data_IF_869144878405
#
_entry.id   IF_869144878405
#
_cell.length_a   1.000
_cell.length_b   1.000
_cell.length_c   1.000
_cell.angle_alpha   90.00
_cell.angle_beta   90.00
_cell.angle_gamma   90.00
#
_symmetry.space_group_name_H-M   'P 1'
#
loop_
_entity.id
_entity.type
_entity.pdbx_description
1 polymer ?
#
# COMPACT_ATOMS: atom_id res chain seq x y z
N UNK A 1 -20.02 -1.37 17.87
CA UNK A 1 -19.53 0.35 17.65
C UNK A 1 -20.17 0.60 18.59
N UNK A 2 -18.84 1.13 19.47
CA UNK A 2 -18.57 2.13 20.87
C UNK A 2 -19.70 3.21 20.52
N UNK A 3 -20.47 3.83 21.75
CA UNK A 3 -20.68 4.98 20.81
C UNK A 3 -19.22 6.35 21.13
N UNK A 4 -18.94 5.86 21.42
CA UNK A 4 -17.95 7.02 21.03
C UNK A 4 -17.06 6.98 20.08
N UNK A 5 -17.02 5.95 18.89
CA UNK A 5 -16.16 5.85 17.81
C UNK A 5 -17.65 6.27 17.07
N UNK A 6 -18.67 6.18 17.25
CA UNK A 6 -20.14 6.70 16.68
C UNK A 6 -19.50 8.36 16.32
N UNK A 7 -19.69 8.92 17.30
CA UNK A 7 -19.53 10.41 17.77
C UNK A 7 -18.17 11.06 16.89
N UNK A 8 -16.79 10.05 17.26
CA UNK A 8 -15.71 10.65 16.98
C UNK A 8 -15.75 10.27 14.82
N UNK A 9 -16.44 9.47 14.45
CA UNK A 9 -16.51 9.56 13.10
C UNK A 9 -17.52 10.56 12.99
N UNK A 10 -18.74 11.31 13.56
CA UNK A 10 -19.07 12.13 13.09
C UNK A 10 -18.19 13.32 13.17
N UNK A 11 -17.71 13.30 14.17
CA UNK A 11 -16.70 14.48 14.41
C UNK A 11 -16.11 14.58 13.26
N UNK A 12 -15.44 14.18 12.90
CA UNK A 12 -13.97 13.62 11.98
C UNK A 12 -14.43 13.97 10.58
N UNK A 13 -16.45 13.86 10.13
CA UNK A 13 -16.20 13.92 8.87
C UNK A 13 -16.88 15.32 9.50
N UNK A 14 -17.77 15.48 10.37
CA UNK A 14 -18.01 17.67 10.61
C UNK A 14 -16.57 18.58 10.19
N UNK A 15 -16.01 17.99 10.73
CA UNK A 15 -14.53 18.65 10.58
C UNK A 15 -13.98 18.75 9.35
N UNK A 16 -13.41 17.75 8.93
CA UNK A 16 -12.94 17.93 7.34
C UNK A 16 -13.44 17.13 6.07
N UNK A 17 -14.91 17.19 6.17
CA UNK A 17 -15.93 17.17 5.37
C UNK A 17 -16.33 15.75 5.19
N UNK A 18 -17.40 15.46 4.91
CA UNK A 18 -18.36 13.83 4.51
C UNK A 18 -17.27 12.86 4.15
N UNK A 19 -17.29 12.12 4.34
CA UNK A 19 -16.36 10.84 3.36
C UNK A 19 -15.19 10.62 3.90
N UNK A 20 -14.55 11.73 4.36
CA UNK A 20 -13.06 11.64 5.35
C UNK A 20 -13.01 10.00 6.04
N UNK A 21 -13.69 10.15 7.17
CA UNK A 21 -13.77 8.72 7.83
C UNK A 21 -15.31 7.68 7.45
N UNK A 22 -15.07 6.66 6.66
CA UNK A 22 -15.87 5.59 6.05
C UNK A 22 -15.77 4.46 6.68
N UNK A 23 -17.22 3.90 6.98
CA UNK A 23 -16.55 2.33 7.36
C UNK A 23 -16.76 1.50 5.87
N UNK A 24 -15.61 0.58 6.03
CA UNK A 24 -15.90 -0.66 4.68
C UNK A 24 -16.69 -1.24 5.56
N UNK A 25 -17.66 -1.98 4.70
CA UNK A 25 -18.20 -2.66 4.65
C UNK A 25 -18.18 -4.35 3.50
N UNK A 26 -17.06 -4.94 4.75
CA UNK A 26 -16.51 -6.41 3.36
C UNK A 26 -16.97 -7.51 3.72
N UNK A 27 -18.41 -7.55 4.68
CA UNK A 27 -18.90 -8.61 5.32
C UNK A 27 -18.39 -9.29 6.32
N UNK A 28 -17.31 -8.74 6.78
CA UNK A 28 -16.79 -9.15 8.39
C UNK A 28 -17.37 -8.67 9.93
N UNK A 29 -17.22 -9.18 10.71
CA UNK A 29 -17.52 -8.17 12.08
C UNK A 29 -16.37 -7.64 12.28
N UNK A 30 -15.60 -7.31 11.83
CA UNK A 30 -14.87 -6.40 12.02
C UNK A 30 -15.27 -4.77 11.85
N UNK A 31 -14.84 -3.55 12.48
CA UNK A 31 -15.29 -2.37 12.02
C UNK A 31 -14.22 -2.18 11.45
N UNK A 32 -14.19 -2.28 9.99
CA UNK A 32 -12.33 -1.64 9.21
C UNK A 32 -12.92 0.07 8.64
N UNK A 33 -12.68 0.82 9.14
CA UNK A 33 -12.49 2.09 8.18
C UNK A 33 -11.58 2.71 7.13
N UNK A 34 -12.16 3.31 6.07
CA UNK A 34 -11.14 4.28 5.58
C UNK A 34 -10.92 5.94 5.77
N UNK A 35 -9.56 5.96 6.24
CA UNK A 35 -9.38 7.56 6.97
C UNK A 35 -8.66 7.87 5.32
N UNK A 36 -9.69 9.31 4.75
CA UNK A 36 -8.63 10.07 3.97
C UNK A 36 -8.36 11.46 4.24
N UNK A 37 -6.91 11.04 4.61
CA UNK A 37 -5.91 12.36 4.95
C UNK A 37 -6.22 13.34 4.44
N UNK A 38 -6.40 14.47 5.24
CA UNK A 38 -7.25 15.53 4.88
C UNK A 38 -6.13 16.27 4.53
N UNK A 39 -5.29 16.35 3.32
CA UNK A 39 -4.16 17.40 2.27
C UNK A 39 -4.69 17.72 1.24
N UNK A 40 -4.15 18.97 0.95
CA UNK A 40 -4.36 20.23 -0.24
C UNK A 40 -3.73 19.27 -1.65
N UNK A 41 -2.35 18.65 -1.19
CA UNK A 41 -2.41 18.28 -2.20
C UNK A 41 -2.52 17.02 -2.97
N UNK A 42 -2.66 15.68 -1.64
CA UNK A 42 -2.18 14.23 -1.83
C UNK A 42 -3.21 13.61 -0.95
N UNK A 43 -4.63 13.46 -1.18
CA UNK A 43 -5.19 12.69 -0.59
C UNK A 43 -4.94 11.31 -0.27
N UNK A 44 -4.27 11.33 0.29
CA UNK A 44 -3.73 9.40 0.59
C UNK A 44 -5.21 9.04 1.51
N UNK A 45 -5.06 7.46 1.58
CA UNK A 45 -6.22 7.05 1.80
C UNK A 45 -5.69 5.66 2.79
N UNK A 46 -6.06 5.75 4.55
CA UNK A 46 -5.44 4.81 4.98
C UNK A 46 -6.61 4.03 5.67
N UNK A 47 -6.23 2.40 5.69
CA UNK A 47 -7.17 1.40 6.14
C UNK A 47 -6.75 1.35 7.95
N UNK A 48 -8.16 1.64 8.72
CA UNK A 48 -7.86 1.79 10.27
C UNK A 48 -9.01 0.55 10.56
N UNK A 49 -8.82 -0.30 11.35
CA UNK A 49 -9.41 -1.04 12.32
C UNK A 49 -9.63 -1.13 14.26
N UNK A 50 -10.70 -0.57 14.56
CA UNK A 50 -10.94 -0.41 15.47
C UNK A 50 -11.51 -1.39 16.53
N UNK A 51 -10.48 -1.92 17.65
CA UNK A 51 -11.03 -3.35 18.21
C UNK A 51 -12.41 -3.02 19.06
N UNK A 52 -13.44 -3.76 19.57
CA UNK A 52 -14.17 -3.78 20.42
C UNK A 52 -14.33 -3.11 21.52
N UNK A 53 -13.44 -2.34 22.27
CA UNK A 53 -12.80 -1.64 23.23
C UNK A 53 -12.15 -0.68 22.96
N UNK A 54 -12.36 0.01 21.88
CA UNK A 54 -11.78 1.10 21.37
C UNK A 54 -12.81 1.95 22.39
N UNK A 55 -12.34 3.29 23.13
CA UNK A 55 -11.03 4.16 23.65
C UNK A 55 -10.16 3.34 24.09
N UNK A 56 -10.27 2.44 25.20
CA UNK A 56 -9.59 1.99 25.60
C UNK A 56 -8.18 0.67 25.18
N UNK A 57 -8.69 0.83 24.04
CA UNK A 57 -7.50 -0.43 22.93
C UNK A 57 -7.60 0.90 22.03
N UNK A 58 -5.87 1.13 21.54
CA UNK A 58 -5.83 1.53 20.55
C UNK A 58 -6.48 1.34 18.99
N UNK A 59 -6.58 1.95 17.94
CA UNK A 59 -7.17 1.68 16.80
C UNK A 59 -6.05 0.96 15.87
N UNK A 60 -6.04 0.23 15.15
CA UNK A 60 -4.99 -0.63 14.56
C UNK A 60 -4.85 -0.12 13.18
N UNK A 61 -3.37 0.67 12.94
CA UNK A 61 -3.64 1.28 10.95
C UNK A 61 -3.41 0.06 10.31
N UNK A 62 -3.70 -0.60 9.57
CA UNK A 62 -3.70 -1.73 8.72
C UNK A 62 -2.66 -1.34 7.59
N UNK A 63 -2.66 -0.14 7.04
CA UNK A 63 -1.97 -0.23 5.77
C UNK A 63 -2.37 1.15 4.99
N UNK A 64 -2.70 1.24 3.61
CA UNK A 64 -2.75 2.52 2.53
C UNK A 64 -3.70 1.76 1.67
N UNK A 65 -4.90 2.79 1.56
CA UNK A 65 -5.88 2.33 1.13
C UNK A 65 -5.51 2.89 -0.51
N UNK A 66 -5.25 4.33 -0.53
CA UNK A 66 -5.07 4.85 -1.93
C UNK A 66 -3.73 5.95 -1.80
N UNK A 67 -2.55 5.82 -2.41
CA UNK A 67 -1.72 6.48 -1.90
C UNK A 67 -1.97 8.33 -2.75
N UNK A 68 -3.00 8.19 -2.91
CA UNK A 68 -3.02 9.80 -3.40
C UNK A 68 -3.20 10.44 -4.74
N UNK A 69 -2.20 9.46 -5.36
CA UNK A 69 -1.59 9.42 -7.11
C UNK A 69 -0.36 10.39 -7.25
N UNK A 70 -0.05 10.52 -5.85
CA UNK A 70 1.68 10.60 -5.91
C UNK A 70 2.52 9.64 -5.22
N UNK A 71 4.18 8.81 -5.92
CA UNK A 71 4.38 8.00 -5.48
C UNK A 71 4.91 7.88 -4.06
N UNK A 72 5.16 7.29 -3.13
CA UNK A 72 5.44 6.48 -2.22
C UNK A 72 4.84 7.66 -1.14
N UNK A 73 3.82 8.10 -1.05
CA UNK A 73 2.60 9.27 -0.48
C UNK A 73 2.62 8.30 0.67
N UNK A 74 1.65 7.01 -0.08
CA UNK A 74 0.89 6.44 1.17
C UNK A 74 1.74 5.65 2.12
N UNK A 75 2.95 5.46 1.70
CA UNK A 75 3.98 4.74 2.76
C UNK A 75 4.34 5.44 3.78
N UNK A 76 4.72 6.91 3.23
CA UNK A 76 4.98 7.67 4.11
C UNK A 76 4.28 8.55 5.07
N UNK A 77 2.83 8.69 4.55
CA UNK A 77 1.79 9.20 5.38
C UNK A 77 1.05 8.31 6.18
N UNK A 78 1.06 7.24 5.90
CA UNK A 78 0.83 5.75 6.69
C UNK A 78 2.08 5.69 7.85
N UNK A 79 3.28 5.64 7.50
CA UNK A 79 4.54 5.80 9.11
C UNK A 79 4.34 6.92 9.37
N UNK A 80 4.03 8.24 8.78
CA UNK A 80 3.35 9.33 9.89
C UNK A 80 2.20 9.20 10.96
N UNK A 81 1.39 8.39 10.19
CA UNK A 81 0.00 8.87 10.61
C UNK A 81 0.30 7.27 11.61
N UNK A 82 0.80 6.27 11.89
CA UNK A 82 1.16 5.29 12.58
C UNK A 82 1.78 5.59 13.81
N UNK A 83 2.53 6.86 13.44
CA UNK A 83 4.10 7.43 14.56
C UNK A 83 2.83 8.38 15.58
N UNK A 84 2.13 9.52 14.86
CA UNK A 84 1.20 10.18 15.50
C UNK A 84 -0.10 9.27 16.40
N UNK A 85 -0.45 8.02 15.71
CA UNK A 85 -1.41 7.67 16.70
C UNK A 85 -0.96 7.18 18.00
N UNK A 86 0.22 6.46 17.81
CA UNK A 86 1.24 6.09 18.66
C UNK A 86 1.64 6.87 19.83
N UNK A 87 1.86 8.09 19.51
CA UNK A 87 2.39 9.53 20.06
C UNK A 87 0.74 9.96 21.14
N UNK A 88 -0.25 10.07 20.30
CA UNK A 88 -0.81 10.76 20.94
C UNK A 88 -2.17 9.75 21.63
N UNK A 89 -2.17 8.85 21.35
CA UNK A 89 -3.10 7.68 21.98
C UNK A 89 -3.08 7.67 23.43
N UNK A 90 -4.02 7.99 23.82
CA UNK A 90 -4.06 7.72 25.67
C UNK A 90 -5.56 6.56 25.81
N UNK A 91 -5.26 5.58 26.64
CA UNK A 91 -6.46 4.38 26.78
C UNK A 91 -8.00 5.26 27.50
N UNK A 92 -8.86 4.79 26.89
CA UNK A 92 -10.33 5.70 27.68
C UNK A 92 -10.18 7.15 26.73
N UNK A 93 -9.58 7.46 25.90
CA UNK A 93 -9.86 8.79 25.03
C UNK A 93 -9.55 8.41 23.50
N UNK A 94 -10.52 9.17 22.82
CA UNK A 94 -10.95 8.79 21.54
C UNK A 94 -9.25 9.92 20.67
N UNK A 95 -8.70 9.35 19.94
CA UNK A 95 -7.30 10.48 18.83
C UNK A 95 -7.43 10.13 18.04
N UNK A 96 -7.94 10.30 16.93
CA UNK A 96 -7.82 9.71 16.12
C UNK A 96 -7.86 11.57 15.19
N UNK A 97 -8.62 12.94 15.48
CA UNK A 97 -8.44 14.48 15.31
C UNK A 97 -7.19 14.67 15.77
N UNK A 98 -6.60 14.13 17.15
CA UNK A 98 -5.40 14.90 17.48
C UNK A 98 -3.91 14.17 16.30
N UNK A 99 -4.61 12.75 16.12
CA UNK A 99 -3.41 12.09 15.07
C UNK A 99 -3.69 12.82 13.92
N UNK A 100 -4.87 12.91 13.02
CA UNK A 100 -4.74 13.85 11.87
C UNK A 100 -4.21 15.25 12.06
N UNK A 101 -4.08 16.28 12.62
CA UNK A 101 -3.66 17.03 13.21
C UNK A 101 -2.07 17.34 13.01
N UNK A 102 -1.60 16.11 13.97
CA UNK A 102 -0.29 16.26 14.17
C UNK A 102 0.21 15.62 12.39
N UNK A 103 -0.05 14.85 12.09
CA UNK A 103 0.17 14.31 10.74
C UNK A 103 0.39 15.64 9.58
N UNK A 104 -0.49 16.60 9.52
CA UNK A 104 -1.11 17.58 8.68
C UNK A 104 0.19 18.57 8.80
N UNK A 105 0.69 19.08 10.57
CA UNK A 105 2.03 19.77 11.33
C UNK A 105 3.36 19.38 9.91
N UNK A 106 3.41 17.72 10.39
CA UNK A 106 4.12 17.40 10.02
C UNK A 106 4.34 17.14 8.27
N UNK A 107 3.63 17.10 7.44
CA UNK A 107 2.83 17.60 6.27
C UNK A 107 3.24 18.70 5.88
N UNK A 108 3.14 19.76 6.50
CA UNK A 108 3.04 21.07 6.09
C UNK A 108 4.60 21.80 6.00
N UNK A 109 5.17 21.27 7.41
CA UNK A 109 6.13 21.69 7.66
C UNK A 109 7.19 20.63 6.66
N UNK A 110 7.19 19.62 6.14
CA UNK A 110 7.88 19.28 5.07
C UNK A 110 7.92 19.66 3.55
N UNK A 111 6.40 19.84 3.81
CA UNK A 111 6.28 21.14 2.26
C UNK A 111 6.84 22.51 2.29
N UNK A 112 7.05 23.04 3.36
CA UNK A 112 8.25 24.44 3.80
C UNK A 112 9.53 23.99 3.36
N UNK A 113 10.13 23.19 3.75
CA UNK A 113 11.20 22.41 3.95
C UNK A 113 12.01 22.36 2.22
N UNK A 114 10.66 21.78 1.61
CA UNK A 114 11.27 21.51 -0.16
C UNK A 114 10.76 22.49 -0.52
N UNK A 115 10.36 23.99 -0.08
CA UNK A 115 10.18 24.99 -0.87
C UNK A 115 11.41 25.89 -1.30
N UNK A 116 12.18 25.90 0.00
CA UNK A 116 13.47 26.80 0.26
C UNK A 116 15.02 25.98 -0.75
N UNK A 117 14.68 24.99 -1.14
CA UNK A 117 15.57 24.58 -2.42
C UNK A 117 15.27 24.54 -3.58
N UNK A 118 15.31 25.44 -4.09
CA UNK A 118 15.52 25.77 -5.78
C UNK A 118 16.95 26.51 -6.25
N UNK A 119 18.06 24.95 -5.75
CA UNK A 119 19.08 24.92 -6.48
C UNK A 119 19.66 23.46 -6.97
N UNK A 120 20.19 23.09 -7.40
CA UNK A 120 20.10 21.37 -8.33
C UNK A 120 21.76 21.10 -7.34
N UNK A 121 21.40 20.06 -6.32
CA UNK A 121 22.74 19.41 -5.41
C UNK A 121 23.70 18.70 -6.04
N UNK A 122 24.83 19.30 -6.19
CA UNK A 122 26.08 18.62 -6.34
C UNK A 122 25.78 17.45 -5.68
N UNK A 123 26.52 15.90 -6.33
CA UNK A 123 26.30 14.77 -6.06
C UNK A 123 27.23 14.64 -4.48
N UNK A 124 27.51 15.39 -3.70
CA UNK A 124 28.30 15.01 -2.76
C UNK A 124 28.04 15.05 -1.12
N UNK A 125 26.90 15.94 -0.86
CA UNK A 125 26.39 15.85 0.55
C UNK A 125 25.50 15.12 1.40
N UNK A 126 24.67 14.13 0.16
CA UNK A 126 23.68 12.68 0.66
C UNK A 126 24.52 12.26 1.58
N UNK A 127 25.28 12.22 2.21
CA UNK A 127 26.17 11.22 3.52
C UNK A 127 25.44 11.17 4.98
N UNK A 128 25.45 12.82 4.71
CA UNK A 128 25.26 13.27 6.55
C UNK A 128 23.82 13.38 6.92
N UNK A 129 23.29 13.62 6.38
CA UNK A 129 22.05 13.67 6.80
C UNK A 129 21.28 12.60 7.30
N UNK A 130 21.67 11.22 7.08
CA UNK A 130 20.94 10.05 7.42
C UNK A 130 21.01 9.60 9.22
N UNK A 131 21.99 10.18 9.57
CA UNK A 131 22.85 9.95 10.71
C UNK A 131 21.63 10.10 12.11
N UNK A 132 20.58 11.18 11.57
CA UNK A 132 20.20 11.33 13.08
C UNK A 132 18.93 11.55 13.02
N UNK A 133 18.31 10.17 12.25
CA UNK A 133 16.96 9.92 12.19
C UNK A 133 16.79 8.46 12.75
N UNK A 134 18.24 7.57 13.06
CA UNK A 134 18.23 6.25 13.14
C UNK A 134 17.91 5.80 14.46
N UNK A 135 18.11 6.61 15.69
CA UNK A 135 18.51 6.33 17.20
C UNK A 135 17.07 5.71 17.93
N UNK A 136 15.99 5.85 17.14
CA UNK A 136 14.91 4.99 17.65
C UNK A 136 14.09 4.05 17.19
N UNK A 137 14.39 3.55 16.03
CA UNK A 137 13.45 2.40 15.20
C UNK A 137 14.39 0.99 15.44
N UNK A 138 14.05 0.20 16.60
CA UNK A 138 14.40 -1.53 16.55
C UNK A 138 14.41 -1.81 14.84
N UNK A 139 15.66 -1.49 14.82
CA UNK A 139 16.12 -1.89 13.22
C UNK A 139 15.80 -4.05 13.92
N UNK A 140 14.83 -4.72 13.31
CA UNK A 140 14.33 -5.82 13.39
C UNK A 140 15.69 -6.28 12.06
N UNK A 141 16.70 -7.30 12.65
CA UNK A 141 17.84 -7.94 11.89
C UNK A 141 17.52 -8.13 10.29
N UNK A 142 18.34 -7.25 9.40
CA UNK A 142 17.27 -7.43 8.11
C UNK A 142 17.79 -9.09 8.01
N UNK A 143 16.88 -9.97 7.77
CA UNK A 143 17.27 -11.39 7.19
C UNK A 143 18.03 -10.79 5.64
N UNK A 144 19.14 -11.57 5.54
CA UNK A 144 20.36 -10.90 4.61
C UNK A 144 19.69 -11.92 3.22
N UNK A 145 18.32 -12.82 3.50
CA UNK A 145 17.71 -13.83 2.41
C UNK A 145 17.28 -12.62 1.53
N UNK A 146 17.69 -13.09 0.25
CA UNK A 146 17.09 -12.22 -1.00
C UNK A 146 15.93 -12.69 -1.50
N UNK A 147 15.05 -11.97 -1.15
CA UNK A 147 13.20 -12.52 -1.30
C UNK A 147 13.16 -13.86 -2.51
N UNK A 148 12.26 -14.52 -2.22
CA UNK A 148 12.16 -15.85 -3.79
C UNK A 148 11.37 -15.40 -4.43
N UNK A 149 11.67 -13.90 -5.14
CA UNK A 149 10.91 -13.49 -6.40
C UNK A 149 10.67 -14.87 -7.35
N UNK A 150 9.32 -14.78 -7.98
CA UNK A 150 9.15 -15.74 -9.47
C UNK A 150 8.89 -14.30 -9.83
N UNK A 151 9.40 -14.45 -11.28
CA UNK A 151 9.23 -12.64 -11.70
C UNK A 151 8.36 -13.43 -13.15
N UNK A 152 7.32 -12.53 -14.07
CA UNK A 152 6.65 -12.36 -15.39
C UNK A 152 7.53 -12.49 -16.39
N UNK A 153 6.92 -13.31 -17.47
CA UNK A 153 7.89 -12.38 -18.48
C UNK A 153 7.22 -11.07 -18.54
N UNK A 154 8.38 -10.01 -19.65
CA UNK A 154 7.53 -8.53 -19.77
C UNK A 154 6.67 -8.48 -20.68
N UNK A 155 5.91 -7.51 -20.05
CA UNK A 155 4.94 -6.93 -21.72
C UNK A 155 5.27 -5.40 -21.59
N UNK A 156 5.68 -5.66 -22.95
CA UNK A 156 5.64 -4.28 -23.94
C UNK A 156 4.29 -3.50 -24.58
N UNK A 157 3.96 -2.51 -23.80
CA UNK A 157 2.57 -2.13 -24.45
C UNK A 157 3.12 -0.11 -24.55
N UNK A 158 2.43 0.21 -25.93
CA UNK A 158 2.81 1.83 -26.31
C UNK A 158 4.66 2.23 -25.47
N UNK A 159 5.22 1.62 -26.39
CA UNK A 159 6.51 1.94 -24.99
C UNK A 159 6.59 1.55 -23.49
N UNK A 160 5.85 1.44 -23.30
CA UNK A 160 5.84 0.70 -21.57
C UNK A 160 6.19 -0.36 -21.25
N UNK A 161 6.82 -0.86 -19.91
CA UNK A 161 7.36 -2.22 -19.55
C UNK A 161 6.61 -2.52 -18.72
N UNK A 162 6.34 -3.59 -18.59
CA UNK A 162 5.44 -3.98 -17.46
C UNK A 162 5.99 -5.44 -16.94
N UNK A 163 6.62 -5.64 -15.01
CA UNK A 163 7.16 -6.60 -15.02
C UNK A 163 6.52 -7.21 -13.34
N UNK A 164 5.92 -8.13 -13.65
CA UNK A 164 5.35 -8.58 -12.30
C UNK A 164 6.44 -9.54 -11.35
N UNK A 165 6.49 -9.29 -10.02
CA UNK A 165 7.23 -10.23 -9.12
C UNK A 165 6.39 -10.47 -8.14
N UNK A 166 6.75 -11.97 -7.79
CA UNK A 166 5.47 -12.70 -6.93
C UNK A 166 6.24 -13.47 -6.11
N UNK A 167 5.78 -13.30 -4.60
CA UNK A 167 6.86 -14.35 -3.51
C UNK A 167 5.98 -14.50 -2.54
N UNK A 168 6.12 -16.02 -1.98
CA UNK A 168 5.63 -16.21 -0.43
C UNK A 168 5.71 -15.35 0.49
N UNK A 169 4.92 -14.79 1.47
CA UNK A 169 4.64 -13.74 2.36
C UNK A 169 3.91 -14.84 3.43
N UNK A 170 4.54 -14.27 4.47
CA UNK A 170 3.79 -14.58 5.57
C UNK A 170 3.46 -13.94 7.24
N UNK A 171 3.67 -12.67 6.89
CA UNK A 171 3.34 -11.11 7.38
C UNK A 171 3.30 -10.16 6.59
N UNK A 172 2.80 -9.03 7.18
CA UNK A 172 2.71 -7.39 6.76
C UNK A 172 4.07 -7.35 6.71
N UNK A 173 4.64 -7.58 7.90
CA UNK A 173 5.96 -6.83 7.82
C UNK A 173 7.19 -7.57 7.13
N UNK A 174 6.77 -8.44 6.46
CA UNK A 174 7.73 -9.62 5.41
C UNK A 174 7.56 -9.05 4.22
N UNK A 175 6.12 -8.47 4.10
CA UNK A 175 5.45 -7.85 2.81
C UNK A 175 6.34 -6.84 2.60
N UNK A 176 6.10 -5.92 3.68
CA UNK A 176 7.14 -4.82 3.66
C UNK A 176 8.40 -4.52 3.18
N UNK A 177 9.08 -5.33 4.25
CA UNK A 177 10.41 -5.92 4.11
C UNK A 177 11.38 -6.05 3.01
N UNK A 178 10.13 -6.97 1.95
CA UNK A 178 10.52 -7.71 0.59
C UNK A 178 10.41 -6.35 -0.17
N UNK A 179 9.46 -5.35 -0.25
CA UNK A 179 9.47 -4.13 -1.37
C UNK A 179 10.91 -3.41 -1.11
N UNK A 180 11.12 -2.93 0.46
CA UNK A 180 12.32 -2.11 0.81
C UNK A 180 13.41 -3.45 0.42
N UNK A 181 13.66 -4.19 -0.02
CA UNK A 181 15.16 -5.12 -0.17
C UNK A 181 14.67 -4.76 -1.66
N UNK A 182 13.69 -5.10 -2.65
CA UNK A 182 13.73 -4.95 -3.91
C UNK A 182 14.01 -3.55 -4.57
N UNK A 183 13.68 -2.39 -3.78
CA UNK A 183 13.96 -0.89 -4.05
C UNK A 183 15.50 -0.58 -3.74
N UNK A 184 16.07 -1.06 -2.81
CA UNK A 184 17.24 -1.00 -2.01
C UNK A 184 18.04 -2.09 -3.45
N UNK A 185 17.94 -3.11 -3.57
CA UNK A 185 18.91 -4.01 -4.50
C UNK A 185 18.64 -3.57 -5.97
N UNK A 186 17.65 -3.37 -6.44
CA UNK A 186 17.20 -2.70 -8.05
C UNK A 186 17.26 -1.57 -8.16
N UNK A 187 18.34 -0.61 -8.18
CA UNK A 187 18.56 0.48 -9.05
C UNK A 187 17.19 0.64 -10.04
N UNK A 188 17.06 0.07 -11.11
CA UNK A 188 16.09 -0.44 -12.32
C UNK A 188 14.41 -0.11 -12.20
N UNK A 189 14.50 -1.06 -10.69
CA UNK A 189 12.95 -0.88 -10.13
C UNK A 189 13.20 0.53 -9.49
N UNK A 190 13.98 1.03 -8.59
CA UNK A 190 13.34 1.77 -7.54
C UNK A 190 13.59 3.13 -8.75
N UNK A 191 14.19 3.19 -9.34
CA UNK A 191 14.04 4.44 -10.66
C UNK A 191 12.85 4.19 -11.71
N UNK A 192 11.36 3.13 -11.80
CA UNK A 192 10.48 2.71 -12.30
C UNK A 192 9.84 3.92 -12.34
N UNK A 193 8.40 4.19 -13.01
CA UNK A 193 7.29 4.89 -12.83
C UNK A 193 6.59 4.83 -11.91
N UNK A 194 6.58 3.11 -11.83
CA UNK A 194 5.46 3.06 -10.24
C UNK A 194 6.27 1.28 -10.06
N UNK A 195 5.77 1.33 -8.91
CA UNK A 195 5.80 0.11 -8.35
C UNK A 195 4.35 -0.96 -7.40
N UNK A 196 3.85 -1.19 -8.21
CA UNK A 196 2.29 -1.63 -7.71
C UNK A 196 2.85 -2.73 -6.57
N UNK A 197 2.14 -2.46 -5.26
CA UNK A 197 1.81 -3.75 -4.89
C UNK A 197 0.53 -4.04 -4.52
N UNK A 198 0.39 -5.31 -4.03
CA UNK A 198 -0.39 -6.26 -3.59
C UNK A 198 -0.36 -7.29 -2.64
N UNK A 199 -0.87 -7.54 -1.41
CA UNK A 199 -0.86 -8.92 -1.07
C UNK A 199 -1.75 -9.50 0.07
N UNK A 200 -1.77 -10.96 0.29
CA UNK A 200 -3.07 -11.66 1.01
C UNK A 200 -2.62 -12.41 1.98
N UNK A 201 -2.83 -12.50 3.43
CA UNK A 201 -1.88 -13.11 4.00
C UNK A 201 -3.14 -13.90 5.22
N UNK A 202 -2.92 -15.18 4.96
CA UNK A 202 -3.78 -16.21 6.21
C UNK A 202 -2.85 -15.81 7.89
N UNK A 203 -3.69 -15.19 8.69
CA UNK A 203 -3.39 -15.29 10.34
C UNK A 203 -3.55 -16.28 10.78
N UNK A 204 -2.94 -16.41 12.35
CA UNK A 204 -3.29 -17.63 13.13
C UNK A 204 -5.19 -16.70 13.45
N UNK A 205 -6.12 -18.03 14.13
CA UNK A 205 -7.21 -18.04 14.60
C UNK A 205 -8.50 -17.75 13.13
N UNK A 206 -7.74 -18.04 11.91
CA UNK A 206 -8.68 -17.75 11.08
C UNK A 206 -8.58 -16.30 10.82
N UNK A 207 -7.66 -15.22 11.06
CA UNK A 207 -7.51 -14.08 11.05
C UNK A 207 -7.39 -14.11 9.36
N UNK A 208 -7.22 -13.15 8.36
CA UNK A 208 -6.68 -12.51 7.78
C UNK A 208 -5.54 -11.16 7.57
N UNK A 209 -5.00 -10.84 6.74
CA UNK A 209 -4.19 -9.89 6.10
C UNK A 209 -4.62 -9.12 4.65
N UNK A 210 -4.44 -8.44 4.37
CA UNK A 210 -4.33 -7.79 3.06
C UNK A 210 -4.36 -6.23 2.87
N UNK A 211 -3.70 -5.84 1.83
CA UNK A 211 -3.23 -4.89 1.18
C UNK A 211 -3.12 -4.28 0.18
N UNK A 212 -2.54 -3.02 -0.35
CA UNK A 212 -2.06 -2.58 -1.93
C UNK A 212 -1.77 -1.27 -2.14
N UNK A 213 -0.66 -1.20 -2.40
CA UNK A 213 -0.15 0.62 -3.23
C UNK A 213 -0.40 0.53 -4.15
N UNK A 214 -0.64 1.53 -5.07
CA UNK A 214 -1.07 2.34 -6.12
C UNK A 214 0.26 2.42 -7.04
N UNK A 215 1.05 3.30 -5.71
CA UNK A 215 2.38 4.10 -6.05
C UNK A 215 2.42 5.02 -7.29
N UNK A 216 1.46 5.57 -7.40
CA UNK A 216 0.80 6.58 -8.02
C UNK A 216 0.51 5.95 -9.05
N UNK A 217 0.24 4.59 -9.49
CA UNK A 217 -0.88 4.17 -10.84
C UNK A 217 -2.07 3.93 -10.03
N UNK A 218 -3.01 5.42 -10.46
CA UNK A 218 -4.28 5.71 -9.63
C UNK A 218 -5.13 4.29 -9.78
N UNK A 219 -5.90 3.49 -8.58
CA UNK A 219 -7.00 2.27 -8.58
C UNK A 219 -5.80 1.20 -9.52
N UNK A 220 -4.62 0.72 -9.05
CA UNK A 220 -3.87 -0.32 -9.67
C UNK A 220 -3.82 -0.97 -8.85
N UNK A 221 -3.46 -0.60 -7.63
CA UNK A 221 -3.67 -2.19 -6.32
C UNK A 221 -4.72 -2.30 -5.72
N UNK A 222 -5.85 -1.33 -5.65
CA UNK A 222 -7.16 -1.96 -5.60
C UNK A 222 -7.42 -3.16 -6.66
N UNK A 223 -6.90 -2.66 -7.70
CA UNK A 223 -7.64 -3.77 -8.82
C UNK A 223 -6.41 -5.29 -8.86
N UNK A 224 -5.36 -5.28 -8.35
CA UNK A 224 -4.24 -6.16 -8.41
C UNK A 224 -5.06 -7.07 -7.10
N UNK A 225 -5.34 -6.28 -6.14
CA UNK A 225 -5.78 -6.93 -4.43
C UNK A 225 -7.02 -8.22 -5.14
N UNK A 226 -8.09 -6.77 -6.12
CA UNK A 226 -9.06 -7.90 -6.55
C UNK A 226 -8.87 -8.86 -7.23
N UNK A 227 -7.96 -9.16 -8.37
CA UNK A 227 -7.21 -9.78 -8.61
C UNK A 227 -7.21 -11.32 -8.29
N UNK A 228 -6.15 -10.99 -7.21
CA UNK A 228 -5.91 -12.04 -5.92
C UNK A 228 -6.84 -12.92 -5.51
N UNK A 229 -7.96 -11.80 -4.97
CA UNK A 229 -9.00 -12.50 -4.32
C UNK A 229 -10.06 -13.16 -5.43
N UNK A 230 -10.00 -12.71 -6.70
CA UNK A 230 -10.86 -13.71 -7.62
C UNK A 230 -9.94 -15.10 -7.96
N UNK A 231 -8.41 -14.77 -7.70
CA UNK A 231 -8.09 -16.15 -7.69
C UNK A 231 -7.71 -16.72 -6.64
N UNK A 232 -8.51 -16.53 -5.54
CA UNK A 232 -7.98 -17.09 -4.09
C UNK A 232 -6.60 -17.73 -3.57
N UNK A 233 -6.22 -16.22 -4.39
CA UNK A 233 -4.50 -16.38 -3.58
C UNK A 233 -4.27 -15.98 -2.15
N UNK A 234 -3.59 -16.23 -1.36
CA UNK A 234 -3.00 -15.95 0.25
C UNK A 234 -1.52 -16.82 0.29
N UNK A 235 -1.43 -15.79 1.44
CA UNK A 235 0.07 -16.24 2.03
C UNK A 235 1.14 -15.73 0.86
N UNK A 236 0.87 -14.70 0.07
CA UNK A 236 1.63 -14.15 -1.18
C UNK A 236 1.36 -12.71 -1.31
N UNK A 237 2.68 -12.08 -2.30
CA UNK A 237 2.42 -10.99 -2.24
C UNK A 237 3.12 -10.73 -4.33
N UNK A 238 2.56 -9.41 -4.61
CA UNK A 238 2.86 -9.46 -5.86
C UNK A 238 3.12 -8.06 -6.12
N UNK A 239 4.15 -7.69 -6.67
CA UNK A 239 5.17 -6.05 -7.21
C UNK A 239 4.99 -6.01 -8.34
N UNK A 240 4.18 -5.55 -9.32
CA UNK A 240 4.50 -5.25 -10.90
C UNK A 240 4.89 -3.99 -10.97
N UNK A 241 6.11 -3.64 -11.26
CA UNK A 241 6.90 -2.56 -11.77
C UNK A 241 6.45 -2.23 -13.27
N UNK A 242 6.11 -0.89 -13.48
CA UNK A 242 5.78 0.01 -14.60
C UNK A 242 6.86 0.99 -15.07
N UNK A 243 7.56 0.76 -16.28
CA UNK A 243 8.66 2.37 -17.24
C UNK A 243 7.49 2.77 -18.41
N UNK A 244 7.26 3.52 -17.67
CA UNK A 244 6.29 4.42 -18.36
C UNK A 244 7.33 4.66 -19.94
N UNK A 245 6.65 4.63 -21.12
CA UNK A 245 7.36 4.89 -22.43
C UNK A 245 6.85 5.98 -23.06
N UNK A 246 6.34 6.94 -22.49
CA UNK A 246 5.83 8.27 -22.96
C UNK A 246 4.70 8.56 -23.54
N UNK A 247 3.74 7.47 -24.27
CA UNK A 247 2.60 7.38 -24.55
C UNK A 247 1.45 6.85 -23.53
N UNK A 248 0.23 7.35 -22.97
CA UNK A 248 -1.49 7.36 -22.21
C UNK A 248 -1.22 5.83 -22.84
N UNK A 249 -1.56 5.03 -21.52
CA UNK A 249 -2.50 3.83 -22.05
C UNK A 249 -3.60 3.63 -21.55
N UNK A 250 -4.36 4.77 -21.09
CA UNK A 250 -5.45 5.33 -20.69
C UNK A 250 -6.29 3.75 -19.43
N UNK A 251 -7.50 2.81 -19.79
CA UNK A 251 -7.94 2.00 -18.93
C UNK A 251 -6.96 0.55 -18.98
N UNK A 252 -6.57 0.77 -20.21
CA UNK A 252 -5.64 -0.20 -21.22
C UNK A 252 -4.35 -1.15 -20.23
N UNK A 253 -4.05 0.15 -19.52
CA UNK A 253 -2.96 -0.08 -18.50
C UNK A 253 -3.43 -1.18 -17.23
N UNK A 254 -4.41 -1.13 -16.92
CA UNK A 254 -4.93 -2.35 -15.74
C UNK A 254 -5.05 -3.68 -16.15
N UNK A 255 -5.58 -3.70 -17.52
CA UNK A 255 -5.16 -5.15 -18.38
C UNK A 255 -3.85 -5.44 -18.32
N UNK A 256 -2.88 -4.63 -18.69
CA UNK A 256 -1.65 -5.29 -18.84
C UNK A 256 -1.30 -5.69 -17.58
N UNK A 257 -1.27 -4.94 -16.41
CA UNK A 257 -1.19 -5.06 -14.93
C UNK A 257 -1.57 -6.38 -14.72
N UNK A 258 -2.61 -6.46 -14.86
CA UNK A 258 -3.10 -7.84 -14.71
C UNK A 258 -2.64 -9.23 -14.95
N UNK A 259 -2.54 -8.83 -16.40
CA UNK A 259 -1.57 -10.12 -17.04
C UNK A 259 -0.47 -9.94 -16.73
N UNK A 260 0.56 -9.18 -16.46
CA UNK A 260 2.00 -9.77 -15.45
C UNK A 260 1.74 -10.50 -14.40
N UNK A 261 0.89 -9.78 -13.12
CA UNK A 261 0.43 -10.66 -12.41
C UNK A 261 0.38 -11.63 -12.20
N UNK A 262 -0.79 -12.18 -13.18
CA UNK A 262 -0.96 -13.52 -13.37
C UNK A 262 -0.51 -14.43 -13.63
N UNK A 263 0.70 -14.00 -14.57
CA UNK A 263 2.01 -14.75 -15.66
C UNK A 263 2.75 -14.58 -14.53
N UNK A 264 3.27 -14.01 -13.21
CA UNK A 264 3.76 -14.43 -12.09
C UNK A 264 3.34 -15.14 -11.34
N UNK A 265 1.73 -15.37 -11.01
CA UNK A 265 1.57 -16.51 -10.18
C UNK A 265 1.24 -17.87 -10.56
N UNK A 266 0.78 -18.16 -12.31
CA UNK A 266 1.23 -19.49 -12.61
C UNK A 266 2.05 -19.57 -12.22
N UNK A 267 3.78 -18.52 -12.83
CA UNK A 267 4.86 -19.07 -12.76
C UNK A 267 5.38 -19.57 -10.99
N UNK A 268 4.49 -19.30 -10.70
CA UNK A 268 5.04 -19.52 -9.00
C UNK A 268 3.84 -20.71 -8.99
N UNK A 269 3.46 -21.35 -9.42
CA UNK A 269 2.91 -22.14 -9.41
C UNK A 269 1.31 -22.22 -8.39
N UNK A 270 1.34 -21.16 -8.10
CA UNK A 270 0.46 -20.60 -7.29
C UNK A 270 -1.36 -21.33 -8.26
N UNK A 271 -1.56 -21.07 -9.28
CA UNK A 271 -3.03 -20.82 -10.28
C UNK A 271 -2.35 -22.33 -10.55
N UNK A 272 -3.24 -23.28 -11.26
CA UNK A 272 -3.32 -24.06 -12.10
C UNK A 272 -3.63 -23.83 -13.66
N UNK A 273 -3.19 -23.69 -14.57
CA UNK A 273 -3.31 -23.71 -16.52
C UNK A 273 -4.95 -24.65 -15.97
N UNK A 274 -6.22 -24.13 -16.19
CA UNK A 274 -7.36 -25.01 -16.52
C UNK A 274 -6.82 -25.16 -18.08
N UNK A 275 -6.11 -26.73 -18.79
CA UNK A 275 -6.43 -26.68 -19.63
C UNK A 275 -7.42 -26.09 -20.98
N UNK A 276 -7.38 -25.60 -21.86
CA UNK A 276 -8.45 -24.65 -22.96
C UNK A 276 -8.99 -25.73 -23.01
N UNK A 277 -10.59 -25.77 -22.28
CA UNK A 277 -11.51 -26.21 -23.10
C UNK A 277 -11.53 -26.55 -24.67
N UNK A 278 -11.13 -27.60 -25.05
CA UNK A 278 -11.78 -27.75 -26.68
C UNK A 278 -13.66 -27.30 -26.49
N UNK A 279 -13.52 -25.77 -27.13
CA UNK A 279 -14.98 -26.19 -27.95
C UNK A 279 -15.43 -27.47 -28.94
N UNK A 280 -16.22 -28.11 -28.22
CA UNK A 280 -16.50 -29.12 -29.12
C UNK A 280 -17.24 -28.77 -30.29
N UNK A 281 -16.67 -28.35 -31.36
CA UNK A 281 -17.64 -28.04 -32.58
C UNK A 281 -18.89 -29.24 -32.65
N UNK A 282 -19.73 -28.39 -33.26
CA UNK A 282 -20.99 -29.16 -33.10
C UNK A 282 -20.98 -28.88 -35.27
N UNK A 283 -20.29 -30.23 -35.26
CA UNK A 283 -20.73 -30.59 -36.72
C UNK A 283 -21.83 -30.88 -36.93
N UNK A 284 -23.20 -30.34 -38.02
CA UNK A 284 -24.08 -31.00 -38.68
C UNK A 284 -23.74 -32.01 -39.27
#
# INVERSE_FOLDING_TARGET
MSEQLADEVEAINSIYGDGTLVKQYDGSDQDIYILTLPDETTASALRLQFPPAYPDEPPAVLGTHSSGGKRGAGARDLTLFRNAVGEVYEPGQVCLFDAIEQVKELLAAAAEATAGENDPPSEEEDAAAQEHLSSSAQSLPISEEEPPWTISDPIVELKSTFIARSAPVTSPAQAAQFVQHLLGSDKRVRAATHNITAWRIRGPNGTSFQDCDDDGETAAGGRLLHLMQLMDLWDTMVIVTRWYGGQKLGPRRFAVINAVARDAFVKAGLVNEAAPTKKKGHGK
#
